data_IF_055380803207
#
_entry.id   IF_055380803207
#
_cell.length_a   1.000
_cell.length_b   1.000
_cell.length_c   1.000
_cell.angle_alpha   90.00
_cell.angle_beta   90.00
_cell.angle_gamma   90.00
#
_symmetry.space_group_name_H-M   'P 1'
#
loop_
_entity.id
_entity.type
_entity.pdbx_description
1 polymer ?
#
# COMPACT_ATOMS: atom_id res chain seq x y z
N UNK A 1 0.82 19.82 -19.36
CA UNK A 1 0.01 17.88 -19.26
C UNK A 1 -1.19 18.23 -18.80
N UNK A 2 -1.24 19.06 -17.63
CA UNK A 2 -2.00 19.30 -16.49
C UNK A 2 -3.56 19.56 -17.60
N UNK A 3 -3.00 20.72 -18.01
CA UNK A 3 -4.78 20.95 -18.82
C UNK A 3 -5.13 20.36 -19.85
N UNK A 4 -4.40 19.07 -20.15
CA UNK A 4 -4.55 18.16 -21.06
C UNK A 4 -5.34 16.50 -20.18
N UNK A 5 -5.00 16.61 -18.97
CA UNK A 5 -5.05 15.63 -18.17
C UNK A 5 -6.48 14.73 -18.09
N UNK A 6 -8.12 15.05 -18.97
CA UNK A 6 -9.18 14.75 -18.71
C UNK A 6 -9.33 14.11 -20.35
N UNK A 7 -8.25 14.60 -21.09
CA UNK A 7 -8.18 14.38 -22.81
C UNK A 7 -7.59 13.32 -22.89
N UNK A 8 -6.61 13.26 -22.00
CA UNK A 8 -5.62 12.51 -22.40
C UNK A 8 -6.03 10.91 -21.98
N UNK A 9 -6.30 11.08 -20.51
CA UNK A 9 -7.09 9.71 -19.88
C UNK A 9 -8.07 8.82 -20.54
N UNK A 10 -9.57 10.14 -20.66
CA UNK A 10 -10.02 9.31 -21.84
C UNK A 10 -10.00 8.96 -22.99
N UNK A 11 -8.72 9.45 -23.92
CA UNK A 11 -8.13 8.74 -24.95
C UNK A 11 -7.96 7.49 -24.91
N UNK A 12 -7.01 7.64 -23.62
CA UNK A 12 -6.29 6.54 -23.72
C UNK A 12 -7.10 5.01 -23.41
N UNK A 13 -8.23 5.30 -22.50
CA UNK A 13 -9.06 4.47 -21.33
C UNK A 13 -9.94 4.26 -23.76
N UNK A 14 -10.20 4.76 -24.64
CA UNK A 14 -10.81 4.53 -25.66
C UNK A 14 -10.03 4.00 -26.14
N UNK A 15 -8.46 3.77 -26.22
CA UNK A 15 -7.88 3.31 -27.16
C UNK A 15 -7.88 1.84 -26.55
N UNK A 16 -7.76 1.23 -25.31
CA UNK A 16 -8.11 0.04 -24.85
C UNK A 16 -8.70 -0.80 -24.61
N UNK A 17 -10.00 0.58 -24.69
CA UNK A 17 -11.52 -0.65 -24.83
C UNK A 17 -11.77 -1.16 -26.07
N UNK A 18 -11.41 -0.60 -27.53
CA UNK A 18 -11.24 -0.69 -28.75
C UNK A 18 -10.31 -1.93 -28.94
N UNK A 19 -9.28 -1.92 -28.16
CA UNK A 19 -7.91 -3.18 -28.26
C UNK A 19 -8.75 -4.45 -27.83
N UNK A 20 -9.02 -4.32 -26.80
CA UNK A 20 -9.66 -4.98 -25.83
C UNK A 20 -11.08 -6.12 -26.29
N UNK A 21 -11.87 -5.17 -27.24
CA UNK A 21 -12.95 -5.34 -27.73
C UNK A 21 -13.89 -5.93 -26.44
N UNK A 22 -14.62 -7.10 -26.59
CA UNK A 22 -15.30 -7.83 -25.56
C UNK A 22 -14.66 -9.06 -24.65
N UNK A 23 -13.12 -9.01 -25.38
CA UNK A 23 -12.41 -10.03 -24.85
C UNK A 23 -12.07 -9.90 -23.52
N UNK A 24 -11.96 -8.93 -22.89
CA UNK A 24 -10.80 -8.30 -21.88
C UNK A 24 -11.94 -7.11 -21.04
N UNK A 25 -11.28 -7.38 -20.00
CA UNK A 25 -12.01 -6.10 -19.23
C UNK A 25 -10.73 -5.05 -19.23
N UNK A 26 -11.15 -3.49 -19.17
CA UNK A 26 -10.01 -2.18 -19.30
C UNK A 26 -9.92 -2.15 -17.51
N UNK A 27 -8.93 -1.95 -17.47
CA UNK A 27 -8.51 -1.31 -15.78
C UNK A 27 -7.99 0.65 -16.31
N UNK A 28 -8.90 1.30 -15.32
CA UNK A 28 -7.97 2.76 -15.21
C UNK A 28 -6.78 2.59 -14.09
N UNK A 29 -5.98 2.70 -14.65
CA UNK A 29 -4.50 2.68 -13.96
C UNK A 29 -4.32 4.11 -13.64
N UNK A 30 -3.93 3.53 -12.04
CA UNK A 30 -3.29 4.87 -11.62
C UNK A 30 -2.41 4.83 -10.65
N UNK A 31 -1.35 5.48 -10.31
CA UNK A 31 0.24 4.79 -9.99
C UNK A 31 0.33 6.32 -8.84
N UNK A 32 1.57 6.14 -8.37
CA UNK A 32 2.27 7.45 -7.43
C UNK A 32 2.44 8.68 -8.23
N UNK A 33 2.23 9.80 -7.07
CA UNK A 33 2.42 11.25 -7.86
C UNK A 33 3.91 11.79 -7.79
N UNK A 34 5.13 10.98 -7.13
CA UNK A 34 6.15 11.20 -6.97
C UNK A 34 6.54 12.12 -5.95
N UNK A 35 5.09 13.10 -5.17
CA UNK A 35 5.60 13.85 -4.30
C UNK A 35 5.16 13.30 -3.07
N UNK A 36 6.15 13.06 -1.84
CA UNK A 36 6.20 12.33 -0.61
C UNK A 36 4.82 13.45 0.04
N UNK A 37 4.47 12.57 1.14
CA UNK A 37 3.03 13.09 2.26
C UNK A 37 4.04 13.66 2.51
N UNK A 38 3.06 14.61 3.48
CA UNK A 38 3.52 15.36 4.74
C UNK A 38 3.53 14.25 5.99
N UNK A 39 4.74 14.45 7.19
CA UNK A 39 5.88 15.59 6.99
C UNK A 39 7.37 15.63 6.33
N UNK A 40 7.07 14.15 5.67
CA UNK A 40 8.45 13.93 4.62
C UNK A 40 8.51 14.54 3.64
N UNK A 41 7.32 15.06 2.92
CA UNK A 41 7.21 16.27 2.14
C UNK A 41 5.81 17.48 2.00
N UNK A 42 6.15 17.43 1.15
CA UNK A 42 5.02 19.05 1.19
C UNK A 42 3.49 18.28 0.88
N UNK A 43 3.17 17.50 0.60
CA UNK A 43 1.93 17.01 0.38
C UNK A 43 0.75 16.49 1.21
N UNK A 44 -0.47 17.10 1.57
CA UNK A 44 -0.97 17.19 2.52
C UNK A 44 -2.02 16.07 1.99
N UNK A 45 -2.19 15.00 2.68
CA UNK A 45 -3.24 14.13 2.60
C UNK A 45 -4.61 13.83 1.53
N UNK A 46 -5.45 15.13 2.19
CA UNK A 46 -6.78 15.78 1.41
C UNK A 46 -6.31 16.41 0.03
N UNK A 47 -5.59 17.23 0.05
CA UNK A 47 -5.01 17.35 -1.28
C UNK A 47 -4.44 16.17 -1.58
N UNK A 48 -3.83 14.92 -1.77
CA UNK A 48 -3.44 13.40 -2.74
C UNK A 48 -4.65 13.19 -3.08
N UNK A 49 -6.14 12.93 -1.89
CA UNK A 49 -6.96 12.19 -2.04
C UNK A 49 -8.06 13.08 -3.05
N UNK A 50 -7.62 14.46 -3.48
CA UNK A 50 -8.46 15.25 -4.47
C UNK A 50 -8.18 14.85 -5.85
N UNK A 51 -6.78 15.33 -5.89
CA UNK A 51 -5.39 14.85 -7.66
C UNK A 51 -6.53 12.82 -7.43
N UNK A 52 -6.53 12.30 -6.92
CA UNK A 52 -7.15 10.83 -7.40
C UNK A 52 -8.34 10.58 -7.64
N UNK A 53 -9.37 11.79 -6.99
CA UNK A 53 -10.60 11.74 -7.37
C UNK A 53 -10.25 12.22 -8.78
N UNK A 54 -9.95 13.21 -8.71
CA UNK A 54 -9.87 14.34 -9.97
C UNK A 54 -10.06 13.13 -11.14
N UNK A 55 -8.50 12.29 -11.34
CA UNK A 55 -7.87 11.30 -12.46
C UNK A 55 -8.99 10.22 -12.32
N UNK A 56 -9.92 9.66 -11.25
CA UNK A 56 -10.68 8.63 -11.23
C UNK A 56 -11.95 8.87 -11.67
N UNK A 57 -12.37 10.11 -12.02
CA UNK A 57 -13.52 10.46 -12.57
C UNK A 57 -13.41 10.49 -13.89
N UNK A 58 -12.08 11.30 -14.75
CA UNK A 58 -12.03 10.99 -15.88
C UNK A 58 -11.81 9.52 -16.39
N UNK A 59 -11.55 9.03 -15.87
CA UNK A 59 -10.64 7.35 -16.05
C UNK A 59 -12.57 6.75 -16.11
N UNK A 60 -13.48 6.64 -15.30
CA UNK A 60 -14.68 6.07 -14.92
C UNK A 60 -15.57 6.73 -16.06
N UNK A 61 -15.47 8.14 -16.22
CA UNK A 61 -16.29 8.59 -17.53
C UNK A 61 -15.38 8.05 -18.59
N UNK A 62 -14.52 8.02 -18.79
CA UNK A 62 -14.33 6.73 -20.08
C UNK A 62 -14.88 5.14 -19.98
N UNK A 63 -15.12 5.16 -19.24
CA UNK A 63 -15.84 3.64 -18.77
C UNK A 63 -15.23 2.45 -18.89
N UNK A 64 -13.87 3.01 -17.58
CA UNK A 64 -12.91 1.78 -16.83
C UNK A 64 -13.83 0.77 -16.47
N UNK A 65 -13.33 -0.84 -16.48
CA UNK A 65 -14.25 -1.27 -15.89
C UNK A 65 -14.03 -1.65 -14.29
N UNK A 66 -12.70 -1.98 -13.78
CA UNK A 66 -12.28 -1.62 -12.81
C UNK A 66 -10.93 -0.44 -12.54
N UNK A 67 -10.46 -0.14 -11.44
CA UNK A 67 -9.45 0.33 -11.24
C UNK A 67 -8.23 -0.41 -10.57
N UNK A 68 -7.12 -0.04 -11.45
CA UNK A 68 -5.69 -0.67 -10.91
C UNK A 68 -4.98 0.59 -9.80
N UNK A 69 -4.51 0.56 -8.75
CA UNK A 69 -3.92 1.25 -8.01
C UNK A 69 -2.59 0.30 -7.77
N UNK A 70 -0.98 0.68 -8.86
CA UNK A 70 0.09 -0.26 -8.90
C UNK A 70 1.04 0.16 -8.73
N UNK A 71 2.21 -0.35 -8.70
CA UNK A 71 3.61 0.16 -8.56
C UNK A 71 3.85 0.95 -7.45
N UNK A 72 3.44 0.93 -6.18
CA UNK A 72 3.14 1.76 -5.36
C UNK A 72 4.02 1.39 -4.48
N UNK A 73 4.76 2.48 -3.45
CA UNK A 73 6.08 2.21 -2.99
C UNK A 73 5.44 2.50 -1.77
N UNK A 74 4.18 3.70 -1.19
CA UNK A 74 3.91 4.57 -0.03
C UNK A 74 2.85 3.69 0.23
N UNK A 75 2.19 3.32 1.36
CA UNK A 75 0.84 2.78 1.79
C UNK A 75 0.19 3.92 2.15
N UNK A 76 0.72 4.87 3.35
CA UNK A 76 -0.30 6.00 2.97
C UNK A 76 -0.64 6.98 1.25
N UNK A 77 0.16 6.86 0.48
CA UNK A 77 -0.13 7.29 -1.06
C UNK A 77 -0.86 6.06 -1.58
N UNK A 78 -1.01 4.80 -1.54
CA UNK A 78 -2.01 3.98 -2.04
C UNK A 78 -3.57 4.14 -1.46
N UNK A 79 -3.61 4.03 0.31
CA UNK A 79 -4.74 4.48 0.73
C UNK A 79 -5.21 5.57 0.08
N UNK A 80 -4.50 6.78 0.37
CA UNK A 80 -5.10 7.91 -0.59
C UNK A 80 -6.63 8.06 -1.77
N UNK A 81 -5.11 7.19 -2.76
CA UNK A 81 -5.58 6.34 -4.26
C UNK A 81 -6.74 4.92 -4.08
N UNK A 82 -7.08 4.49 -3.03
CA UNK A 82 -8.22 3.86 -2.28
C UNK A 82 -9.32 4.34 -2.17
N UNK A 83 -9.08 5.47 -1.36
CA UNK A 83 -10.15 6.03 -1.11
C UNK A 83 -10.87 7.01 -1.58
N UNK A 84 -9.98 7.75 -2.86
CA UNK A 84 -10.13 8.89 -3.51
C UNK A 84 -11.40 7.57 -4.60
N UNK A 85 -11.08 6.59 -4.95
CA UNK A 85 -11.77 5.78 -5.68
C UNK A 85 -12.98 5.15 -5.58
N UNK A 86 -13.35 5.15 -3.86
CA UNK A 86 -14.08 4.30 -3.24
C UNK A 86 -15.26 5.59 -3.33
N UNK A 87 -14.75 6.49 -2.76
CA UNK A 87 -15.70 7.75 -2.71
C UNK A 87 -16.18 8.22 -3.94
N UNK A 88 -15.69 8.00 -5.35
CA UNK A 88 -16.23 8.20 -6.69
C UNK A 88 -17.11 7.22 -7.10
N UNK A 89 -17.00 5.83 -6.88
CA UNK A 89 -17.63 5.05 -7.46
C UNK A 89 -17.29 3.27 -6.99
N UNK A 90 -18.48 2.39 -7.00
CA UNK A 90 -18.04 1.17 -6.89
C UNK A 90 -17.51 0.49 -7.21
N UNK A 91 -17.09 0.72 -8.50
CA UNK A 91 -15.74 -0.43 -9.42
C UNK A 91 -14.90 -1.15 -8.31
N UNK A 92 -14.60 -2.29 -9.04
CA UNK A 92 -13.31 -3.23 -8.33
C UNK A 92 -12.44 -2.29 -8.07
N UNK A 93 -11.54 -2.27 -7.18
CA UNK A 93 -10.52 -2.01 -6.52
C UNK A 93 -9.05 -2.83 -6.79
N UNK A 94 -8.04 -2.58 -7.52
CA UNK A 94 -6.89 -3.82 -7.21
C UNK A 94 -6.08 -2.73 -6.81
N UNK A 95 -5.17 -3.06 -5.84
CA UNK A 95 -4.19 -2.02 -5.04
C UNK A 95 -2.95 -3.11 -4.88
N UNK A 96 -1.82 -2.65 -5.78
CA UNK A 96 -0.86 -3.18 -5.76
C UNK A 96 0.42 -2.27 -5.07
N UNK A 97 1.76 -2.92 -4.12
CA UNK A 97 2.89 -2.56 -4.14
C UNK A 97 3.93 -2.94 -4.18
N UNK A 98 4.78 -2.24 -4.56
CA UNK A 98 6.05 -2.52 -4.66
C UNK A 98 7.09 -2.88 -3.86
N UNK A 99 7.76 -4.27 -3.99
CA UNK A 99 8.73 -4.83 -1.98
C UNK A 99 9.86 -4.80 -2.87
N UNK A 100 10.63 -4.67 -1.58
CA UNK A 100 12.27 -4.59 -2.24
C UNK A 100 12.74 -6.02 -2.02
N UNK A 101 14.25 -6.11 -2.06
CA UNK A 101 14.91 -7.87 -1.69
C UNK A 101 14.16 -7.98 -0.14
N UNK A 102 14.51 -7.37 0.55
CA UNK A 102 14.30 -7.44 2.01
C UNK A 102 12.88 -7.42 2.40
N UNK A 103 11.87 -7.39 1.42
CA UNK A 103 10.33 -8.21 1.79
C UNK A 103 9.85 -6.67 1.89
N UNK A 104 10.14 -5.43 1.98
CA UNK A 104 9.72 -4.55 2.34
C UNK A 104 9.55 -3.31 1.17
N UNK A 105 8.01 -2.27 1.44
CA UNK A 105 8.01 -1.55 0.37
C UNK A 105 9.39 0.00 0.71
N UNK A 106 9.84 0.59 -0.35
CA UNK A 106 10.54 1.63 -0.25
C UNK A 106 10.32 2.54 0.89
N UNK A 107 9.28 2.59 1.79
CA UNK A 107 8.91 3.56 2.98
C UNK A 107 8.57 2.60 4.31
N UNK A 108 9.11 1.19 3.77
CA UNK A 108 9.26 0.19 5.23
C UNK A 108 7.76 -0.29 5.69
N UNK A 109 7.29 -0.67 4.81
CA UNK A 109 5.74 -1.48 4.84
C UNK A 109 5.76 -2.91 4.91
N UNK A 110 5.38 -3.45 5.67
CA UNK A 110 5.93 -5.05 5.96
C UNK A 110 4.24 -5.40 4.62
N UNK A 111 4.18 -6.84 4.26
CA UNK A 111 3.53 -7.76 3.41
C UNK A 111 2.00 -7.80 4.21
N UNK A 112 2.37 -7.94 5.05
CA UNK A 112 1.28 -8.00 6.68
C UNK A 112 0.17 -6.78 6.92
N UNK A 113 0.80 -5.56 6.90
CA UNK A 113 0.31 -4.31 7.36
C UNK A 113 -0.25 -3.81 6.18
N UNK A 114 0.54 -4.03 5.02
CA UNK A 114 -0.50 -3.69 3.84
C UNK A 114 -1.68 -4.18 3.40
N UNK A 115 -1.37 -5.66 3.80
CA UNK A 115 -2.82 -6.50 3.24
C UNK A 115 -3.62 -6.23 4.70
N UNK A 116 -3.43 -5.70 5.47
CA UNK A 116 -4.63 -5.69 7.15
C UNK A 116 -5.41 -4.61 6.12
N UNK A 117 -4.35 -2.95 5.95
CA UNK A 117 -4.39 -1.85 5.60
C UNK A 117 -5.38 -1.90 4.53
N UNK A 118 -5.08 -2.31 3.28
CA UNK A 118 -5.89 -2.06 1.84
C UNK A 118 -6.81 -2.64 2.04
N UNK A 119 -7.03 -3.97 2.46
CA UNK A 119 -8.52 -4.81 2.93
C UNK A 119 -9.63 -4.23 3.31
N UNK A 120 -9.13 -3.41 5.11
CA UNK A 120 -9.75 -2.74 5.52
C UNK A 120 -10.20 -1.41 4.87
N UNK A 121 -9.19 -0.78 4.13
CA UNK A 121 -10.37 0.92 3.49
C UNK A 121 -11.36 0.10 2.12
N UNK A 122 -11.33 -1.22 1.92
CA UNK A 122 -11.93 -1.85 0.81
C UNK A 122 -11.32 -2.02 -0.77
N UNK A 123 -9.96 -2.30 -0.69
CA UNK A 123 -9.66 -2.81 -2.21
C UNK A 123 -10.08 -4.22 -2.05
N UNK A 124 -10.60 -3.98 -3.08
CA UNK A 124 -11.02 -6.04 -3.68
C UNK A 124 -10.30 -7.02 -3.83
N UNK A 125 -9.12 -6.36 -4.32
CA UNK A 125 -7.65 -6.87 -4.65
C UNK A 125 -6.99 -6.10 -4.09
N UNK A 126 -5.68 -7.19 -3.03
CA UNK A 126 -4.46 -6.46 -3.07
C UNK A 126 -3.25 -7.68 -3.73
N UNK A 127 -1.99 -6.77 -3.94
CA UNK A 127 -0.71 -7.80 -4.38
C UNK A 127 0.49 -7.15 -4.83
N UNK A 128 1.33 -7.21 -5.31
CA UNK A 128 2.54 -6.66 -5.72
C UNK A 128 3.01 -7.32 -7.02
N UNK A 129 3.45 -6.06 -7.30
CA UNK A 129 3.89 -6.20 -9.03
C UNK A 129 5.49 -5.39 -8.84
N UNK A 130 6.11 -5.38 -9.94
CA UNK A 130 7.71 -4.62 -10.43
C UNK A 130 8.62 -4.99 -9.70
N UNK A 131 9.48 -4.10 -9.45
CA UNK A 131 10.94 -4.16 -8.50
C UNK A 131 11.48 -5.46 -8.74
N UNK A 132 11.20 -6.67 -7.52
CA UNK A 132 12.21 -7.92 -8.11
C UNK A 132 11.74 -9.13 -9.19
N UNK A 133 12.57 -10.05 -9.22
CA UNK A 133 12.34 -10.81 -9.90
C UNK A 133 10.90 -11.72 -9.46
N UNK A 134 10.59 -12.79 -10.24
CA UNK A 134 9.26 -13.79 -9.88
C UNK A 134 10.02 -14.49 -8.41
N UNK A 135 10.91 -15.14 -7.79
CA UNK A 135 11.49 -15.45 -7.09
C UNK A 135 11.28 -14.74 -5.77
N UNK A 136 11.67 -13.37 -5.62
CA UNK A 136 11.75 -12.87 -4.63
C UNK A 136 10.32 -12.79 -4.24
N UNK A 137 9.29 -12.75 -5.13
CA UNK A 137 7.77 -12.15 -4.61
C UNK A 137 7.51 -13.10 -4.37
N UNK A 138 7.69 -14.22 -4.19
CA UNK A 138 7.23 -15.94 -3.12
C UNK A 138 6.84 -15.57 -2.13
N UNK A 139 8.14 -15.39 -1.25
CA UNK A 139 7.94 -14.76 0.21
C UNK A 139 7.30 -13.37 0.63
N UNK A 140 6.97 -12.72 -0.70
CA UNK A 140 5.73 -11.91 0.15
C UNK A 140 4.33 -12.17 0.24
N UNK A 141 4.23 -12.94 -1.36
CA UNK A 141 2.77 -12.83 -1.65
C UNK A 141 2.21 -14.43 -0.46
N UNK A 142 3.31 -15.04 0.49
CA UNK A 142 3.18 -16.09 0.99
C UNK A 142 2.96 -15.89 2.69
N UNK A 143 3.30 -14.38 2.84
CA UNK A 143 3.14 -13.46 4.48
C UNK A 143 1.66 -13.06 4.07
N UNK A 144 1.67 -12.45 2.52
CA UNK A 144 0.22 -11.87 2.22
C UNK A 144 -1.03 -12.79 2.32
N UNK A 145 -0.86 -14.19 2.17
CA UNK A 145 -1.78 -14.84 1.79
C UNK A 145 -2.14 -15.27 3.59
N UNK A 146 -1.65 -15.36 4.28
CA UNK A 146 -1.23 -15.46 6.03
C UNK A 146 -3.06 -14.88 6.48
N UNK A 147 -2.89 -13.31 5.71
CA UNK A 147 -4.06 -12.41 6.25
C UNK A 147 -4.85 -12.03 5.44
N UNK A 148 -4.41 -12.79 4.00
CA UNK A 148 -5.67 -12.13 2.63
C UNK A 148 -7.03 -12.55 3.01
N UNK A 149 -8.24 -11.74 2.82
CA UNK A 149 -9.82 -12.31 3.20
C UNK A 149 -9.96 -11.99 1.45
N UNK A 150 -9.04 -10.96 0.88
CA UNK A 150 -9.44 -10.83 -0.58
C UNK A 150 -8.36 -11.46 -1.66
N UNK A 151 -8.60 -11.87 -2.65
CA UNK A 151 -7.65 -12.07 -3.82
C UNK A 151 -6.48 -11.45 -3.66
N UNK A 152 -4.98 -12.25 -4.19
CA UNK A 152 -3.68 -11.90 -4.04
C UNK A 152 -3.31 -11.66 -5.62
N UNK A 153 -2.95 -10.36 -6.03
CA UNK A 153 -2.04 -9.99 -7.66
C UNK A 153 -0.54 -10.48 -7.25
N UNK A 154 -0.47 -11.02 -8.46
CA UNK A 154 0.97 -11.17 -8.63
C UNK A 154 1.43 -10.40 -10.02
N UNK A 155 1.92 -9.67 -10.03
CA UNK A 155 2.62 -9.19 -11.35
C UNK A 155 4.26 -8.95 -11.52
N UNK A 156 5.30 -10.20 -11.53
CA UNK A 156 6.38 -9.75 -11.70
C UNK A 156 6.98 -9.05 -12.87
N UNK A 157 8.14 -8.84 -12.74
CA UNK A 157 9.06 -8.32 -14.19
C UNK A 157 9.22 -9.57 -14.82
N UNK A 158 9.52 -9.04 -15.92
CA UNK A 158 10.20 -10.53 -17.03
C UNK A 158 11.97 -10.47 -16.58
N UNK A 159 12.10 -10.73 -15.61
CA UNK A 159 13.77 -11.03 -14.71
C UNK A 159 13.90 -9.84 -13.94
N UNK A 160 15.16 -9.26 -13.73
CA UNK A 160 15.55 -7.89 -13.13
C UNK A 160 16.08 -7.37 -14.70
N UNK A 161 16.37 -5.48 -14.51
CA UNK A 161 16.35 -5.21 -15.51
C UNK A 161 17.90 -4.90 -15.60
N UNK A 162 18.09 -5.16 -16.66
CA UNK A 162 19.99 -5.19 -16.89
C UNK A 162 20.26 -3.88 -18.15
N UNK A 163 21.53 -3.21 -18.34
CA UNK A 163 21.66 -2.30 -19.11
C UNK A 163 22.59 -3.36 -20.27
N UNK A 164 21.93 -3.08 -21.50
CA UNK A 164 22.56 -3.48 -23.14
C UNK A 164 22.42 -2.56 -23.85
N UNK A 165 24.00 -1.98 -24.17
CA UNK A 165 24.24 -0.81 -25.00
C UNK A 165 23.26 0.58 -25.14
N UNK A 166 23.25 0.52 -23.76
CA UNK A 166 22.42 1.95 -22.80
C UNK A 166 21.16 1.94 -23.25
N UNK A 167 20.30 0.40 -23.31
CA UNK A 167 19.03 0.30 -23.34
C UNK A 167 18.84 -0.75 -22.29
N UNK A 168 17.35 -0.49 -21.60
CA UNK A 168 17.24 -1.00 -20.39
C UNK A 168 16.79 -2.67 -21.14
N UNK A 169 17.04 -3.57 -20.74
CA UNK A 169 16.40 -4.76 -21.34
C UNK A 169 16.03 -5.89 -19.78
N UNK A 170 14.46 -6.72 -20.49
CA UNK A 170 14.68 -8.09 -19.50
C UNK A 170 14.65 -9.15 -19.92
N UNK A 171 15.82 -10.05 -19.35
CA UNK A 171 16.32 -10.81 -20.05
C UNK A 171 15.61 -12.28 -19.89
N UNK A 172 14.43 -12.23 -18.78
CA UNK A 172 13.59 -13.31 -18.72
C UNK A 172 13.01 -13.88 -19.97
N UNK A 173 12.86 -15.04 -20.81
CA UNK A 173 12.28 -15.52 -21.23
C UNK A 173 11.07 -16.00 -21.37
N UNK A 174 9.97 -16.39 -22.25
CA UNK A 174 8.52 -16.44 -21.86
C UNK A 174 8.07 -17.86 -21.09
N UNK A 175 9.50 -18.67 -21.32
CA UNK A 175 9.24 -20.14 -21.09
C UNK A 175 9.76 -20.11 -19.79
N UNK A 176 10.73 -19.23 -19.42
CA UNK A 176 11.32 -19.02 -18.04
C UNK A 176 10.10 -18.50 -16.80
N UNK A 177 9.53 -17.60 -17.70
CA UNK A 177 8.55 -16.68 -17.10
C UNK A 177 7.57 -17.81 -16.47
N UNK A 178 6.86 -18.19 -17.39
CA UNK A 178 5.60 -18.94 -17.23
C UNK A 178 6.19 -20.08 -16.64
N UNK A 179 6.92 -20.97 -16.57
CA UNK A 179 8.08 -21.23 -15.24
C UNK A 179 7.44 -21.32 -13.44
N UNK A 180 7.57 -20.17 -13.54
CA UNK A 180 6.83 -19.33 -12.19
C UNK A 180 5.68 -19.26 -11.71
N UNK A 181 4.58 -19.68 -12.55
CA UNK A 181 3.11 -19.43 -12.93
C UNK A 181 2.69 -20.58 -11.77
N UNK A 182 3.12 -22.10 -11.96
CA UNK A 182 2.40 -22.94 -10.64
C UNK A 182 3.05 -22.73 -9.09
N UNK A 183 4.44 -22.24 -8.45
CA UNK A 183 4.82 -21.26 -7.54
C UNK A 183 4.34 -20.28 -7.17
N UNK A 184 3.53 -19.17 -8.09
CA UNK A 184 2.74 -18.14 -7.71
C UNK A 184 1.45 -18.53 -7.06
N UNK A 185 0.54 -19.36 -7.71
CA UNK A 185 -0.53 -19.98 -7.55
C UNK A 185 -0.54 -21.12 -5.86
N UNK A 186 1.17 -21.57 -5.45
CA UNK A 186 0.90 -22.75 -4.61
C UNK A 186 1.32 -21.64 -3.33
N UNK A 187 1.71 -20.35 -3.52
CA UNK A 187 2.12 -19.54 -2.76
C UNK A 187 0.78 -18.64 -2.82
N UNK A 188 -0.28 -18.76 -3.52
CA UNK A 188 -1.49 -18.09 -2.61
C UNK A 188 -2.37 -16.98 -3.62
N UNK A 189 -1.18 -16.57 -4.55
CA UNK A 189 -1.93 -15.74 -5.85
C UNK A 189 -3.44 -16.13 -6.37
N UNK A 190 -4.22 -15.38 -6.72
CA UNK A 190 -5.08 -15.40 -7.34
C UNK A 190 -5.63 -14.91 -8.47
N UNK A 191 -4.44 -14.13 -9.11
CA UNK A 191 -4.42 -13.54 -10.13
C UNK A 191 -3.09 -13.19 -10.37
N UNK A 192 -2.51 -13.61 -11.74
CA UNK A 192 -1.18 -13.33 -11.80
C UNK A 192 -1.38 -13.02 -13.73
N UNK A 193 -0.07 -11.70 -13.53
CA UNK A 193 0.37 -10.84 -15.06
C UNK A 193 1.83 -10.73 -14.87
N UNK A 194 1.85 -9.89 -15.55
CA UNK A 194 3.18 -9.59 -16.31
C UNK A 194 3.55 -7.99 -15.99
N UNK A 195 4.41 -7.45 -15.89
CA UNK A 195 5.07 -5.81 -15.41
C UNK A 195 5.84 -5.44 -16.32
N UNK A 196 7.15 -4.86 -15.97
CA UNK A 196 7.86 -4.11 -17.02
C UNK A 196 9.17 -5.55 -17.71
N UNK A 197 8.84 -5.59 -19.12
CA UNK A 197 9.29 -6.70 -20.06
C UNK A 197 8.85 -7.56 -20.16
N UNK A 198 7.12 -7.78 -19.94
CA UNK A 198 6.43 -8.83 -20.25
C UNK A 198 5.52 -8.87 -21.80
N UNK A 199 5.71 -9.74 -22.79
CA UNK A 199 5.22 -9.20 -23.85
C UNK A 199 4.02 -10.06 -23.89
N UNK A 200 3.25 -10.17 -24.81
CA UNK A 200 2.16 -11.05 -25.04
C UNK A 200 2.20 -12.75 -25.25
N UNK A 201 3.34 -13.00 -25.48
CA UNK A 201 4.04 -14.35 -25.64
C UNK A 201 4.01 -14.73 -24.18
N UNK A 202 4.66 -14.06 -23.03
CA UNK A 202 4.77 -14.41 -21.66
C UNK A 202 3.46 -14.44 -20.95
N UNK A 203 2.54 -13.57 -21.80
CA UNK A 203 1.12 -13.81 -20.71
C UNK A 203 0.40 -14.88 -21.44
N UNK A 204 0.86 -15.81 -22.33
CA UNK A 204 0.02 -16.79 -23.33
C UNK A 204 0.82 -17.80 -22.85
N UNK A 205 2.52 -17.89 -22.81
CA UNK A 205 2.81 -19.10 -22.29
C UNK A 205 2.64 -19.57 -20.52
N UNK A 206 2.70 -17.90 -19.87
CA UNK A 206 2.25 -18.37 -18.39
C UNK A 206 0.50 -18.77 -18.10
N UNK A 207 -0.27 -18.57 -19.12
CA UNK A 207 -2.13 -18.66 -19.07
C UNK A 207 -1.89 -20.43 -19.53
N UNK A 208 -1.06 -20.86 -20.33
CA UNK A 208 -0.97 -22.49 -20.38
C UNK A 208 -0.49 -23.32 -19.36
N UNK A 209 1.04 -22.51 -18.84
CA UNK A 209 1.26 -23.07 -17.79
C UNK A 209 0.10 -23.04 -16.55
N UNK A 210 -0.72 -22.42 -15.93
CA UNK A 210 -1.77 -22.56 -15.10
C UNK A 210 -3.04 -22.93 -15.50
N UNK A 211 -3.48 -23.45 -16.45
CA UNK A 211 -4.82 -24.03 -17.41
C UNK A 211 -4.74 -24.86 -16.47
N UNK A 212 -5.84 -25.01 -15.56
CA UNK A 212 -6.50 -26.04 -14.93
C UNK A 212 -6.04 -26.36 -13.20
N UNK A 213 -5.03 -25.04 -13.17
CA UNK A 213 -4.05 -25.09 -11.86
C UNK A 213 -5.74 -24.59 -10.62
N UNK A 214 -5.75 -24.70 -9.61
CA UNK A 214 -6.74 -24.25 -8.37
C UNK A 214 -6.15 -23.30 -7.68
N UNK A 215 -6.53 -22.20 -7.70
CA UNK A 215 -6.24 -21.40 -6.44
C UNK A 215 -6.77 -21.68 -5.30
N UNK A 216 -5.62 -21.11 -3.95
CA UNK A 216 -6.18 -20.76 -2.84
C UNK A 216 -6.84 -20.43 -2.24
N UNK A 217 -8.50 -20.71 -1.59
CA UNK A 217 -8.95 -19.74 -1.18
C UNK A 217 -8.86 -18.56 -0.12
N UNK A 218 -9.28 -17.41 0.08
CA UNK A 218 -9.07 -16.34 1.01
C UNK A 218 -8.92 -16.59 2.11
N UNK A 219 -8.11 -15.76 3.22
CA UNK A 219 -7.47 -16.52 4.78
C UNK A 219 -9.65 -16.41 5.18
N UNK A 220 -9.76 -17.26 6.15
CA UNK A 220 -11.26 -17.03 6.70
C UNK A 220 -11.09 -16.87 8.35
N UNK A 221 -9.71 -16.16 8.94
CA UNK A 221 -9.34 -15.97 9.82
C UNK A 221 -9.50 -14.50 10.08
N UNK A 222 -10.26 -13.81 10.64
CA UNK A 222 -10.58 -12.71 10.97
C UNK A 222 -9.76 -11.82 12.48
N UNK A 223 -8.47 -11.94 12.44
CA UNK A 223 -7.57 -11.65 13.86
C UNK A 223 -8.04 -10.15 14.17
N UNK A 224 -8.02 -9.87 15.09
CA UNK A 224 -8.00 -8.32 15.32
C UNK A 224 -6.88 -7.66 15.55
N UNK A 225 -6.81 -6.68 14.59
CA UNK A 225 -5.29 -5.86 14.05
C UNK A 225 -5.86 -4.33 13.99
N UNK A 226 -3.89 -4.00 14.60
CA UNK A 226 -3.65 -2.74 14.64
C UNK A 226 -2.47 -2.77 13.60
N UNK A 227 -2.54 -1.26 12.91
CA UNK A 227 -2.10 -1.04 11.83
C UNK A 227 -1.26 0.09 11.78
N UNK A 228 0.43 0.46 11.70
CA UNK A 228 0.89 2.03 11.20
C UNK A 228 0.77 1.84 10.01
N UNK A 229 1.41 2.54 9.37
CA UNK A 229 2.05 2.55 8.21
C UNK A 229 3.07 1.31 7.65
N UNK A 230 4.07 1.20 8.98
CA UNK A 230 4.98 0.19 8.72
C UNK A 230 5.14 -0.79 9.24
N UNK A 231 3.98 -1.19 10.18
CA UNK A 231 4.28 -2.12 11.42
C UNK A 231 2.64 -2.73 11.64
N UNK A 232 2.24 -3.87 11.99
CA UNK A 232 0.87 -4.75 12.11
C UNK A 232 1.07 -5.26 13.58
N UNK A 233 -0.32 -4.91 14.73
CA UNK A 233 -0.15 -6.02 15.74
C UNK A 233 -1.73 -6.50 15.80
N UNK A 234 -1.20 -7.74 15.97
CA UNK A 234 -2.22 -8.37 16.30
C UNK A 234 -2.69 -8.78 17.98
N UNK A 235 -4.06 -8.70 18.03
CA UNK A 235 -4.52 -8.49 19.56
C UNK A 235 -5.71 -10.11 19.30
N UNK A 236 -4.72 -11.03 20.38
CA UNK A 236 -5.27 -12.29 20.14
C UNK A 236 -5.52 -12.34 21.85
N UNK A 237 -6.86 -13.15 22.28
CA UNK A 237 -6.95 -13.83 23.70
C UNK A 237 -6.01 -14.86 23.65
N UNK A 238 -4.77 -15.85 23.77
CA UNK A 238 -4.29 -16.38 23.83
C UNK A 238 -3.02 -16.28 22.79
N UNK A 239 -2.84 -15.04 22.63
CA UNK A 239 -1.37 -14.38 22.02
C UNK A 239 -0.55 -14.00 23.28
N UNK A 240 0.13 -13.05 22.59
CA UNK A 240 1.37 -12.26 23.32
C UNK A 240 0.90 -11.22 24.44
N UNK A 241 1.32 -11.36 25.35
CA UNK A 241 0.78 -10.02 26.30
C UNK A 241 1.07 -8.61 25.73
N UNK A 242 0.39 -7.61 25.81
CA UNK A 242 0.79 -6.70 24.84
C UNK A 242 0.60 -5.37 25.93
N UNK A 243 1.34 -4.72 25.67
CA UNK A 243 1.52 -3.60 26.72
C UNK A 243 0.95 -2.22 25.87
N UNK A 244 -0.16 -1.54 26.53
CA UNK A 244 -0.39 0.13 26.29
C UNK A 244 -0.35 0.94 26.92
N UNK A 245 0.78 1.82 26.37
CA UNK A 245 1.20 3.01 26.89
C UNK A 245 0.17 4.08 27.29
N UNK A 246 -0.23 4.32 28.26
CA UNK A 246 -1.49 5.52 28.32
C UNK A 246 -0.59 7.07 28.87
N UNK A 247 0.55 7.17 28.95
CA UNK A 247 0.84 8.72 29.60
C UNK A 247 0.40 9.56 28.69
N UNK A 248 0.67 9.40 27.64
CA UNK A 248 -0.10 10.65 26.88
C UNK A 248 -1.23 11.46 26.33
N UNK A 249 -1.67 11.74 28.12
CA UNK A 249 -3.14 12.01 28.45
C UNK A 249 -2.57 13.54 29.55
N UNK A 250 -3.33 14.71 29.24
CA UNK A 250 -3.05 15.74 29.62
C UNK A 250 -4.16 15.79 31.14
N UNK A 251 -4.57 14.49 31.42
CA UNK A 251 -5.23 14.75 33.14
C UNK A 251 -4.79 14.62 33.61
N UNK A 252 -4.71 15.22 34.66
CA UNK A 252 -3.82 15.40 35.85
C UNK A 252 -2.37 16.60 35.57
N UNK A 253 -1.79 16.53 34.53
CA UNK A 253 -0.23 16.72 34.00
C UNK A 253 -0.33 18.24 34.00
N UNK A 254 -0.32 18.74 34.49
CA UNK A 254 -0.23 20.05 34.25
C UNK A 254 0.86 20.89 32.98
N UNK A 255 2.40 20.34 33.19
CA UNK A 255 3.34 20.58 32.21
C UNK A 255 2.48 20.32 30.48
N UNK A 256 2.10 19.21 30.35
CA UNK A 256 1.69 18.31 29.39
C UNK A 256 0.32 19.64 28.68
N UNK A 257 -0.79 20.51 29.60
CA UNK A 257 -1.61 20.73 29.57
C UNK A 257 -1.21 22.55 29.22
N UNK A 258 0.13 22.68 29.52
CA UNK A 258 0.33 24.19 29.36
C UNK A 258 0.96 24.19 28.25
N UNK A 259 2.07 23.15 27.67
CA UNK A 259 2.84 22.91 26.52
C UNK A 259 1.75 22.74 25.06
N UNK A 260 0.60 22.18 25.38
CA UNK A 260 -1.11 21.90 24.27
C UNK A 260 -1.46 23.14 23.96
N UNK A 261 -1.75 23.58 25.01
CA UNK A 261 -2.05 25.39 25.30
C UNK A 261 -1.21 26.62 24.07
N UNK A 262 0.33 26.00 24.28
CA UNK A 262 0.69 26.73 23.61
C UNK A 262 1.52 25.80 22.50
N UNK A 263 0.64 25.27 21.99
CA UNK A 263 1.08 24.56 20.81
C UNK A 263 2.05 23.53 20.13
N UNK A 264 2.93 23.19 21.57
CA UNK A 264 3.83 22.35 21.72
C UNK A 264 3.87 20.94 21.32
N UNK A 265 4.42 19.69 21.12
CA UNK A 265 4.42 18.66 21.28
C UNK A 265 5.67 18.11 22.13
N UNK A 266 6.96 18.73 22.09
CA UNK A 266 7.91 18.25 22.70
C UNK A 266 7.78 17.00 23.69
N UNK A 267 6.94 17.28 24.65
CA UNK A 267 6.86 16.29 25.92
C UNK A 267 6.07 15.27 25.15
N UNK A 268 4.50 15.62 24.18
CA UNK A 268 4.15 14.49 23.68
C UNK A 268 5.21 13.40 22.96
N UNK A 269 6.10 13.56 22.45
CA UNK A 269 7.35 13.07 21.52
C UNK A 269 8.21 12.30 22.83
N UNK A 270 8.63 13.29 23.93
CA UNK A 270 8.99 12.37 24.65
C UNK A 270 8.52 11.28 25.37
N UNK A 271 7.61 11.65 25.92
CA UNK A 271 6.26 11.09 26.48
C UNK A 271 6.63 9.33 25.90
N UNK A 272 6.49 9.38 24.19
CA UNK A 272 6.45 8.41 23.58
C UNK A 272 7.02 7.65 23.14
N UNK A 273 8.25 7.80 23.25
CA UNK A 273 9.40 7.35 23.13
C UNK A 273 10.12 6.86 24.53
N UNK A 274 9.93 7.58 25.45
CA UNK A 274 9.83 6.74 26.67
C UNK A 274 9.07 5.76 27.49
N UNK A 275 8.01 5.47 26.69
CA UNK A 275 6.61 4.44 26.59
C UNK A 275 7.35 3.17 25.50
N UNK A 276 7.91 3.56 24.55
CA UNK A 276 8.63 2.62 23.70
C UNK A 276 9.31 1.51 24.16
N UNK A 277 10.84 2.54 24.92
CA UNK A 277 11.92 1.99 25.26
C UNK A 277 11.62 1.04 26.43
N UNK A 278 10.12 1.48 27.09
CA UNK A 278 9.70 0.51 28.50
C UNK A 278 9.28 -0.64 27.88
N UNK A 279 8.62 -0.55 26.12
CA UNK A 279 7.75 -1.99 25.61
C UNK A 279 6.80 -1.78 26.01
N UNK A 280 6.33 -0.53 25.42
CA UNK A 280 4.77 -0.42 25.22
C UNK A 280 4.64 -1.10 23.54
N UNK A 281 3.81 -1.86 23.24
CA UNK A 281 3.56 -2.24 21.99
C UNK A 281 2.81 -1.28 21.17
N UNK A 282 1.76 -0.68 22.26
CA UNK A 282 0.68 0.43 21.69
C UNK A 282 1.16 1.67 22.48
N UNK A 283 0.59 2.72 21.79
CA UNK A 283 0.31 4.21 22.66
C UNK A 283 -1.31 4.57 22.48
N UNK A 284 -1.74 4.67 23.46
CA UNK A 284 -3.16 5.49 23.38
C UNK A 284 -2.70 6.77 23.78
N UNK A 285 -2.93 7.96 22.83
CA UNK A 285 -2.76 9.64 23.13
C UNK A 285 -4.66 9.82 23.48
N UNK A 286 -4.20 10.79 24.16
CA UNK A 286 -5.39 11.60 24.53
C UNK A 286 -4.91 13.29 24.60
N UNK A 287 -5.51 13.92 23.79
CA UNK A 287 -5.63 15.49 24.09
C UNK A 287 -6.16 16.59 24.27
N UNK A 288 -7.64 15.66 25.47
CA UNK A 288 -8.34 16.40 25.65
C UNK A 288 -7.98 17.53 26.78
N UNK A 289 -7.92 18.95 26.86
CA UNK A 289 -8.07 19.71 27.56
C UNK A 289 -8.50 20.95 27.38
N UNK A 290 -8.81 21.55 27.76
CA UNK A 290 -9.36 23.46 27.98
C UNK A 290 -8.37 24.27 27.07
N UNK A 291 -8.83 24.91 26.40
CA UNK A 291 -8.30 26.12 25.68
C UNK A 291 -7.55 25.68 24.36
N UNK A 292 -7.67 24.86 24.11
CA UNK A 292 -7.43 24.01 22.52
C UNK A 292 -8.20 23.57 21.81
N UNK A 293 -8.00 23.39 20.79
CA UNK A 293 -8.73 22.94 19.67
C UNK A 293 -8.44 21.02 19.52
N UNK A 294 -9.06 20.43 20.04
CA UNK A 294 -8.15 19.22 20.34
C UNK A 294 -8.17 18.19 19.16
N UNK A 295 -9.12 18.48 18.13
CA UNK A 295 -9.46 18.05 16.52
C UNK A 295 -7.80 18.13 15.92
N UNK A 296 -7.35 19.42 15.97
CA UNK A 296 -5.84 20.27 15.11
C UNK A 296 -5.04 20.05 16.08
N UNK A 297 -5.07 19.75 17.45
CA UNK A 297 -4.07 19.10 18.34
C UNK A 297 -3.82 17.70 17.89
N UNK A 298 -4.84 16.65 18.24
CA UNK A 298 -4.70 15.18 17.89
C UNK A 298 -4.06 15.13 16.19
N UNK A 299 -4.48 15.61 15.61
CA UNK A 299 -4.17 15.53 14.23
C UNK A 299 -2.18 16.01 14.02
N UNK A 300 -2.05 16.95 14.62
CA UNK A 300 -0.63 17.34 15.15
C UNK A 300 0.38 16.53 15.67
N UNK A 301 -0.38 16.04 17.07
CA UNK A 301 0.36 14.91 17.40
C UNK A 301 0.08 13.41 17.02
N UNK A 302 -0.90 13.05 16.00
CA UNK A 302 -0.56 12.06 14.88
C UNK A 302 0.64 11.93 14.47
N UNK A 303 0.29 13.26 13.51
CA UNK A 303 1.34 13.41 12.41
C UNK A 303 2.82 13.46 13.18
N UNK A 304 3.07 14.71 14.42
CA UNK A 304 4.40 13.93 15.07
C UNK A 304 4.86 12.71 15.35
N UNK A 305 3.65 11.46 16.10
CA UNK A 305 4.26 10.37 16.32
C UNK A 305 4.56 9.62 15.33
N UNK A 306 3.95 9.38 14.36
CA UNK A 306 4.43 8.79 13.07
C UNK A 306 5.31 9.01 12.56
N UNK A 307 6.68 9.57 13.13
CA UNK A 307 7.82 9.71 12.61
C UNK A 307 8.80 9.82 13.38
N UNK A 308 8.02 9.96 14.87
CA UNK A 308 9.09 9.99 15.86
C UNK A 308 9.84 8.42 16.13
N UNK A 309 8.80 7.90 16.05
CA UNK A 309 9.23 6.56 17.06
C UNK A 309 10.11 5.83 16.10
N UNK A 310 9.75 5.27 14.72
CA UNK A 310 10.16 4.41 13.94
C UNK A 310 10.94 5.08 13.29
N UNK A 311 11.72 6.35 13.37
CA UNK A 311 12.90 6.55 12.49
C UNK A 311 13.95 6.20 13.26
N UNK A 312 14.22 6.51 14.45
CA UNK A 312 15.74 6.04 15.25
C UNK A 312 15.66 4.50 15.16
N UNK A 313 15.34 3.52 14.77
CA UNK A 313 15.55 2.31 14.94
C UNK A 313 16.28 1.40 13.62
N UNK A 314 15.79 2.45 12.68
CA UNK A 314 16.61 2.11 11.27
C UNK A 314 17.53 2.56 10.82
N UNK A 315 19.08 3.33 11.29
CA UNK A 315 20.01 4.25 10.49
C UNK A 315 19.56 3.34 8.88
N UNK A 316 19.18 4.46 8.33
CA UNK A 316 19.41 5.45 7.32
C UNK A 316 20.92 4.94 6.63
N UNK A 317 21.63 3.91 6.14
CA UNK A 317 22.81 4.06 6.55
C UNK A 317 22.84 4.44 4.84
N UNK A 318 24.12 6.12 4.84
CA UNK A 318 23.95 6.94 3.59
C UNK A 318 25.62 5.83 3.19
#
# INVERSE_FOLDING_TARGET
>A
LADRAEEINKRLVGLSKRAAGDKALVAGDMTMTGVALEPVGPMKLEALINIYKEQAKYLLEAGVDLFVVETMMSLAETRAAVIAIKEVCNLPVIASLTFQEDGRTLYGTDPVTAVVVLQSIGADIIGVNCSTGPGEMIPVIKKMKEYAEVPILAKPNAGLPVLEDGVTVYPMTPEEFASWGPAFIEAGAGLIGGCCGSTPEHIRMLTEKVSGLTTKAPCNIHPIMLASERKSQEIALDGKFLVIGERINPTGEKKLQEELRAGKLDLVEEMAEQQEEMGAHILDINMGTNGIDEKEMMLKAISCLLYTSDAADEGLGV
#
